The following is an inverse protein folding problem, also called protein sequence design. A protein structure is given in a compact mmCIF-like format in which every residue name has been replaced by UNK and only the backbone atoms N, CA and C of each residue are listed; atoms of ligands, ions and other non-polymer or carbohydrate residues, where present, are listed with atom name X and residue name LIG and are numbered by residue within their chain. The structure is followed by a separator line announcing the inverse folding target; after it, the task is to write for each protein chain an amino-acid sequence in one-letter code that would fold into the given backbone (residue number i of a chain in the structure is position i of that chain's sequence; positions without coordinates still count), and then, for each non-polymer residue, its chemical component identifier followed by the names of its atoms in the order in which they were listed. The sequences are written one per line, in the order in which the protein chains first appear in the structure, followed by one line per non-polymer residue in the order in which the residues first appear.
data_IF_183758813681
#
_entry.id   IF_183758813681
#
_cell.length_a   1.000
_cell.length_b   1.000
_cell.length_c   1.000
_cell.angle_alpha   90.00
_cell.angle_beta   90.00
_cell.angle_gamma   90.00
#
_symmetry.space_group_name_H-M   'P 1'
#
loop_
_entity.id
_entity.type
_entity.pdbx_description
1 polymer ?
#
# COMPACT_ATOMS: atom_id res chain seq x y z
N UNK A 1 19.31 28.02 -4.90
CA UNK A 1 18.87 27.48 -6.11
C UNK A 1 18.57 26.19 -5.78
N UNK A 2 16.74 26.12 -5.93
CA UNK A 2 16.32 24.58 -5.05
C UNK A 2 16.35 23.88 -6.55
N UNK A 3 16.74 22.47 -6.63
CA UNK A 3 16.44 22.02 -7.35
C UNK A 3 15.45 20.64 -6.98
N UNK A 4 14.23 21.30 -8.13
CA UNK A 4 12.77 20.49 -7.72
C UNK A 4 12.92 19.39 -7.99
N UNK A 5 12.64 18.74 -6.69
CA UNK A 5 13.11 17.05 -6.49
C UNK A 5 11.53 16.38 -7.54
N UNK A 6 11.99 16.14 -8.67
CA UNK A 6 10.93 15.67 -9.38
C UNK A 6 11.51 15.17 -10.79
N UNK A 7 10.90 13.94 -11.27
CA UNK A 7 11.08 13.57 -12.49
C UNK A 7 9.73 14.97 -13.40
N UNK A 8 10.40 15.02 -14.52
CA UNK A 8 9.41 15.71 -15.46
C UNK A 8 8.33 15.07 -15.98
N UNK A 9 7.11 15.64 -15.76
CA UNK A 9 6.03 15.04 -16.42
C UNK A 9 6.30 15.03 -17.80
N UNK A 10 6.38 13.35 -18.66
CA UNK A 10 6.57 13.61 -20.16
C UNK A 10 7.90 13.03 -20.26
N UNK A 11 9.04 12.69 -19.07
CA UNK A 11 10.36 11.94 -19.23
C UNK A 11 9.51 10.28 -19.22
N UNK A 12 10.48 9.79 -20.52
CA UNK A 12 9.75 8.66 -20.36
C UNK A 12 10.55 7.47 -20.21
N UNK A 13 11.86 8.14 -19.32
CA UNK A 13 11.92 7.22 -18.02
C UNK A 13 12.00 7.80 -16.76
N UNK A 14 10.50 8.49 -16.58
CA UNK A 14 9.83 9.06 -15.38
C UNK A 14 9.26 7.49 -14.62
N UNK A 15 8.57 6.97 -14.91
CA UNK A 15 8.47 5.60 -14.63
C UNK A 15 9.20 4.49 -14.07
N UNK A 16 10.07 4.48 -14.92
CA UNK A 16 11.17 3.21 -14.73
C UNK A 16 12.50 3.51 -13.58
N UNK A 17 12.40 4.87 -13.73
CA UNK A 17 13.33 5.37 -12.47
C UNK A 17 12.94 5.06 -10.95
N UNK A 18 11.30 5.87 -10.85
CA UNK A 18 10.64 5.31 -10.21
C UNK A 18 10.86 4.06 -9.17
N UNK A 19 10.17 2.99 -10.74
CA UNK A 19 10.78 1.49 -10.10
C UNK A 19 11.85 1.20 -9.54
N UNK A 20 12.94 1.63 -9.63
CA UNK A 20 14.06 1.09 -9.34
C UNK A 20 14.56 1.74 -8.04
N UNK A 21 14.12 3.11 -7.72
CA UNK A 21 13.94 3.62 -6.39
C UNK A 21 13.70 2.98 -5.35
N UNK A 22 11.82 2.14 -5.97
CA UNK A 22 11.59 1.37 -4.92
C UNK A 22 11.69 0.07 -4.72
N UNK A 23 12.14 -0.67 -5.87
CA UNK A 23 12.64 -1.77 -5.91
C UNK A 23 13.22 -2.70 -4.28
N UNK A 24 14.45 -2.12 -4.14
CA UNK A 24 14.75 -2.91 -2.64
C UNK A 24 13.78 -2.95 -1.56
N UNK A 25 12.38 -1.70 -1.57
CA UNK A 25 11.74 -1.32 -0.42
C UNK A 25 10.69 -2.40 -0.43
N UNK A 26 10.18 -2.97 -2.22
CA UNK A 26 9.32 -4.11 -2.54
C UNK A 26 9.85 -5.39 -2.23
N UNK A 27 11.14 -5.51 -2.49
CA UNK A 27 11.84 -6.72 -2.20
C UNK A 27 11.96 -7.22 -0.18
N UNK A 28 11.81 -6.27 0.38
CA UNK A 28 11.91 -6.51 1.64
C UNK A 28 10.78 -7.19 2.64
N UNK A 29 9.65 -6.85 1.75
CA UNK A 29 8.20 -7.11 2.43
C UNK A 29 7.58 -8.50 2.93
N UNK A 30 6.90 -9.25 3.55
CA UNK A 30 6.96 -10.42 3.77
C UNK A 30 5.28 -11.10 3.47
N UNK A 31 4.65 -9.99 3.38
CA UNK A 31 3.02 -10.07 2.70
C UNK A 31 3.05 -11.15 1.53
N UNK A 32 2.24 -12.02 2.00
CA UNK A 32 2.01 -12.87 0.77
C UNK A 32 1.72 -12.39 -0.54
N UNK A 33 0.73 -11.48 -0.40
CA UNK A 33 0.25 -10.55 -1.62
C UNK A 33 1.00 -9.38 -1.49
N UNK A 34 2.18 -8.92 -1.87
CA UNK A 34 2.88 -7.89 -2.32
C UNK A 34 3.33 -7.55 -3.63
N UNK A 35 2.04 -6.39 -4.51
CA UNK A 35 2.10 -6.46 -6.05
C UNK A 35 2.01 -4.65 -6.31
N UNK A 36 2.71 -4.37 -6.73
CA UNK A 36 3.09 -2.74 -6.85
C UNK A 36 3.13 -2.47 -8.46
N UNK A 37 2.29 -1.45 -8.93
CA UNK A 37 2.49 -0.83 -10.61
C UNK A 37 2.52 0.45 -9.75
N UNK A 38 3.94 0.96 -9.84
CA UNK A 38 4.55 2.25 -9.88
C UNK A 38 4.49 3.02 -8.55
N UNK A 39 3.61 3.75 -8.66
CA UNK A 39 2.98 4.14 -7.01
C UNK A 39 1.89 3.85 -6.33
N UNK A 40 1.05 2.86 -7.10
CA UNK A 40 -0.11 2.14 -6.47
C UNK A 40 0.29 0.94 -6.31
N UNK A 41 0.38 0.68 -5.00
CA UNK A 41 0.63 -0.56 -4.44
C UNK A 41 -0.64 -1.53 -3.69
N UNK A 42 -0.29 -2.85 -3.47
CA UNK A 42 -1.39 -4.02 -2.77
C UNK A 42 -0.62 -4.52 -1.86
N UNK A 43 -0.90 -4.48 -0.62
CA UNK A 43 -0.65 -5.86 0.69
C UNK A 43 -1.09 -6.23 1.18
N UNK A 44 -1.21 -7.39 1.30
CA UNK A 44 -2.06 -8.55 1.50
C UNK A 44 -1.67 -9.84 2.62
N UNK A 45 -2.55 -10.39 3.38
CA UNK A 45 -2.47 -11.28 4.05
C UNK A 45 -2.61 -11.36 5.74
N UNK A 46 -2.29 -12.34 6.72
CA UNK A 46 -2.12 -11.85 7.87
C UNK A 46 -1.93 -10.71 8.53
N UNK A 47 -2.98 -10.37 9.21
CA UNK A 47 -2.77 -8.68 9.77
C UNK A 47 -1.62 -8.44 10.49
N UNK A 48 -0.83 -9.44 11.30
CA UNK A 48 0.72 -9.04 12.05
C UNK A 48 0.95 -8.41 10.83
N UNK A 49 1.46 -9.67 9.89
CA UNK A 49 2.53 -9.04 8.73
C UNK A 49 2.14 -7.96 7.96
N UNK A 50 0.89 -7.73 7.55
CA UNK A 50 0.71 -6.88 7.04
C UNK A 50 0.97 -5.35 7.41
N UNK A 51 0.68 -5.47 8.99
CA UNK A 51 1.05 -4.27 9.94
C UNK A 51 2.19 -4.22 9.82
N UNK A 52 3.06 -4.73 9.88
CA UNK A 52 4.82 -4.99 10.05
C UNK A 52 4.70 -4.13 8.51
N UNK A 53 4.89 -4.56 7.53
CA UNK A 53 5.13 -4.50 5.95
C UNK A 53 4.55 -2.78 5.91
N UNK A 54 3.55 -2.88 6.16
CA UNK A 54 3.11 -1.12 5.92
C UNK A 54 3.90 -0.21 6.69
N UNK A 55 4.15 -0.80 7.93
CA UNK A 55 5.35 0.49 8.97
C UNK A 55 6.87 0.26 8.18
N UNK A 56 7.12 -0.80 7.59
CA UNK A 56 8.69 -0.62 6.25
C UNK A 56 8.02 0.45 5.06
N UNK A 57 6.92 0.33 4.66
CA UNK A 57 6.67 0.51 3.38
C UNK A 57 6.70 2.21 4.08
N UNK A 58 6.57 2.67 5.00
CA UNK A 58 6.22 4.37 6.03
C UNK A 58 7.64 4.61 6.09
N UNK A 59 8.67 3.75 7.03
CA UNK A 59 9.64 4.47 7.04
C UNK A 59 10.85 4.37 6.11
N UNK A 60 10.68 3.02 5.48
CA UNK A 60 11.61 3.05 4.23
C UNK A 60 11.23 4.60 3.02
N UNK A 61 9.95 4.19 2.69
CA UNK A 61 9.50 5.27 1.64
C UNK A 61 9.54 6.36 1.98
N UNK A 62 10.16 7.19 3.15
CA UNK A 62 10.24 8.14 3.90
C UNK A 62 11.83 8.58 3.77
N UNK A 63 12.55 7.38 3.82
CA UNK A 63 13.75 7.62 3.56
C UNK A 63 14.45 7.88 2.05
N UNK A 64 13.57 7.54 1.27
CA UNK A 64 13.21 7.89 -0.34
C UNK A 64 12.94 8.91 -0.63
N UNK A 65 12.09 9.88 0.63
CA UNK A 65 11.22 10.69 -0.20
C UNK A 65 9.91 10.58 -0.58
N UNK A 66 9.73 9.46 -0.02
CA UNK A 66 7.97 9.25 -0.53
C UNK A 66 7.08 9.45 1.15
N UNK A 67 6.18 9.42 0.90
CA UNK A 67 4.88 9.08 1.50
C UNK A 67 3.96 8.46 1.09
N UNK A 68 3.26 7.51 2.12
CA UNK A 68 1.85 7.12 1.80
C UNK A 68 0.92 7.87 2.21
N UNK A 69 -0.23 7.82 0.72
CA UNK A 69 -1.86 8.80 0.91
C UNK A 69 -2.72 8.46 1.47
N UNK A 70 -2.63 8.52 2.50
CA UNK A 70 -3.51 7.88 3.90
C UNK A 70 -5.23 8.01 3.24
N UNK A 71 -5.51 9.21 2.59
CA UNK A 71 -6.83 9.44 1.74
C UNK A 71 -7.26 8.80 0.85
N UNK A 72 -6.19 7.85 0.11
CA UNK A 72 -6.35 7.34 -1.21
C UNK A 72 -6.35 5.85 -0.69
N UNK A 73 -5.67 5.30 0.40
CA UNK A 73 -5.55 3.59 1.05
C UNK A 73 -6.07 3.34 1.75
N UNK A 74 -6.92 2.22 1.26
CA UNK A 74 -8.08 1.48 1.26
C UNK A 74 -7.36 0.43 2.10
N UNK A 75 -8.28 -0.57 3.12
CA UNK A 75 -7.91 -1.47 3.84
C UNK A 75 -9.41 -2.11 3.45
N UNK A 76 -9.07 -3.45 3.30
CA UNK A 76 -10.33 -4.89 3.22
C UNK A 76 -9.98 -5.84 4.19
N UNK A 77 -10.56 -6.29 4.81
CA UNK A 77 -10.92 -7.71 5.74
C UNK A 77 -11.54 -8.35 5.84
N UNK A 78 -10.65 -9.65 4.72
CA UNK A 78 -11.42 -10.75 4.42
C UNK A 78 -10.85 -11.87 5.30
N UNK A 79 -12.53 -12.82 5.30
CA UNK A 79 -12.34 -14.77 6.23
C UNK A 79 -12.88 -13.48 7.83
N UNK A 80 -12.72 -14.86 8.64
CA UNK A 80 -12.77 -14.60 9.70
C UNK A 80 -14.15 -14.34 10.41
N UNK A 81 -14.97 -14.14 11.56
CA UNK A 81 -15.95 -13.23 11.95
C UNK A 81 -15.99 -11.86 11.40
N UNK A 82 -17.53 -11.72 12.17
CA UNK A 82 -17.52 -10.15 11.74
C UNK A 82 -16.75 -9.09 13.10
N UNK A 83 -16.41 -9.87 14.05
CA UNK A 83 -15.78 -9.20 15.31
C UNK A 83 -13.87 -9.26 14.74
N UNK A 84 -13.41 -10.34 14.34
CA UNK A 84 -12.20 -10.48 13.49
C UNK A 84 -11.45 -9.55 13.03
N UNK A 85 -13.05 -9.26 11.86
CA UNK A 85 -12.71 -8.17 10.41
C UNK A 85 -12.75 -6.74 11.73
N UNK A 86 -14.05 -6.62 12.15
CA UNK A 86 -13.25 -4.84 13.21
C UNK A 86 -12.29 -4.68 13.51
N UNK A 87 -12.29 -6.06 14.32
CA UNK A 87 -10.78 -5.79 15.09
C UNK A 87 -9.37 -5.81 14.40
N UNK A 88 -9.43 -6.24 13.15
CA UNK A 88 -8.47 -6.47 12.01
C UNK A 88 -8.62 -4.92 11.52
N UNK A 89 -9.83 -4.22 10.94
CA UNK A 89 -9.74 -2.71 10.62
C UNK A 89 -9.13 -1.17 11.74
N UNK A 90 -9.50 -1.61 12.89
CA UNK A 90 -9.27 -1.24 13.99
C UNK A 90 -7.47 -1.36 14.08
N UNK A 91 -7.13 -2.04 14.30
CA UNK A 91 -5.43 -2.19 14.50
C UNK A 91 -4.82 -1.76 13.41
N UNK A 92 -5.09 -2.05 11.80
CA UNK A 92 -4.84 -1.37 11.06
C UNK A 92 -4.94 0.41 11.02
N UNK A 93 -6.22 1.28 11.17
CA UNK A 93 -6.68 2.34 11.78
C UNK A 93 -5.10 3.19 12.68
N UNK A 94 -4.73 2.19 13.90
CA UNK A 94 -3.58 2.43 14.81
C UNK A 94 -2.63 2.77 13.88
N UNK A 95 -2.57 1.79 13.18
CA UNK A 95 -0.67 1.53 12.22
C UNK A 95 -0.77 3.09 11.32
N UNK A 96 -1.52 3.06 10.80
CA UNK A 96 -1.51 4.01 9.73
C UNK A 96 -0.99 5.11 9.82
N UNK A 97 -0.40 6.35 9.71
CA UNK A 97 -0.72 7.48 9.74
C UNK A 97 -1.82 8.31 8.93
N UNK A 98 -3.12 8.18 9.20
CA UNK A 98 -4.43 8.99 9.05
C UNK A 98 -5.23 7.96 8.95
N UNK A 99 -6.50 8.52 8.72
CA UNK A 99 -7.59 7.31 8.57
C UNK A 99 -7.92 6.67 7.33
N UNK A 100 -7.58 5.47 7.71
CA UNK A 100 -8.07 4.80 6.40
C UNK A 100 -9.52 4.80 6.30
N UNK A 101 -10.29 4.96 5.38
CA UNK A 101 -11.67 4.17 5.17
C UNK A 101 -11.83 3.11 5.12
N UNK A 102 -12.65 2.47 6.21
CA UNK A 102 -12.89 1.29 5.64
C UNK A 102 -13.87 0.97 4.86
N UNK A 103 -13.76 0.16 3.57
CA UNK A 103 -15.00 0.14 2.48
C UNK A 103 -15.29 -1.60 2.63
N UNK A 104 -16.33 -1.54 3.29
CA UNK A 104 -16.85 -3.28 2.55
C UNK A 104 -17.35 -2.75 0.83
N UNK A 105 -17.03 -3.89 0.53
CA UNK A 105 -16.73 -3.57 -0.73
C UNK A 105 -17.66 -3.59 -2.27
N UNK A 106 -17.65 -3.22 -2.95
CA UNK A 106 -17.43 -3.04 -4.18
C UNK A 106 -16.31 -3.28 -5.00
N UNK A 107 -15.95 -3.86 -5.46
CA UNK A 107 -14.22 -3.50 -6.11
C UNK A 107 -14.24 -2.65 -7.60
N UNK A 108 -13.98 -1.24 -7.02
CA UNK A 108 -13.39 -0.25 -7.77
C UNK A 108 -11.84 -0.68 -7.68
N UNK A 109 -11.46 -1.57 -7.76
CA UNK A 109 -9.44 -0.98 -7.61
C UNK A 109 -9.47 -0.89 -9.13
N UNK A 110 -9.26 0.37 -8.74
CA UNK A 110 -8.20 1.25 -10.64
C UNK A 110 -7.73 0.15 -11.29
N UNK A 111 -7.12 -1.11 -10.13
CA UNK A 111 -6.46 -2.41 -11.50
C UNK A 111 -7.21 -3.44 -10.81
N UNK A 112 -8.14 -4.11 -11.64
CA UNK A 112 -9.41 -5.51 -11.39
C UNK A 112 -7.92 -6.45 -10.74
N UNK A 113 -7.91 -6.49 -9.46
CA UNK A 113 -7.64 -7.73 -8.88
C UNK A 113 -8.52 -8.86 -9.23
N UNK A 114 -7.60 -9.83 -9.86
CA UNK A 114 -7.86 -10.57 -10.86
C UNK A 114 -8.93 -12.28 -9.75
N UNK A 115 -9.98 -12.60 -9.76
CA UNK A 115 -10.44 -13.30 -8.60
C UNK A 115 -10.24 -14.01 -7.89
N UNK A 116 -9.25 -15.27 -8.59
CA UNK A 116 -8.35 -16.09 -8.26
C UNK A 116 -6.90 -15.54 -7.35
N UNK A 117 -7.09 -13.86 -7.34
CA UNK A 117 -5.90 -13.67 -6.13
C UNK A 117 -6.86 -13.62 -5.13
N UNK A 118 -8.28 -12.89 -5.29
CA UNK A 118 -9.04 -13.16 -3.65
C UNK A 118 -9.42 -13.99 -3.53
N UNK A 119 -9.06 -15.53 -4.16
CA UNK A 119 -9.48 -16.97 -3.58
C UNK A 119 -8.24 -17.43 -2.82
N UNK A 120 -6.96 -16.59 -2.89
CA UNK A 120 -5.97 -17.19 -2.24
C UNK A 120 -5.73 -15.89 -1.04
N UNK A 121 -6.23 -15.30 -0.45
CA UNK A 121 -6.20 -14.12 0.34
C UNK A 121 -6.81 -14.77 1.30
N UNK A 122 -6.60 -15.39 2.67
CA UNK A 122 -6.61 -15.34 3.93
C UNK A 122 -6.33 -14.17 4.81
N UNK A 123 -7.11 -13.27 5.21
CA UNK A 123 -6.43 -12.28 5.85
C UNK A 123 -7.20 -10.66 5.39
N UNK A 124 -7.01 -10.01 5.95
CA UNK A 124 -6.61 -8.37 5.24
C UNK A 124 -5.54 -8.03 3.98
N UNK A 125 -6.23 -7.48 3.91
CA UNK A 125 -5.32 -6.65 2.15
C UNK A 125 -5.54 -4.86 2.69
N UNK A 126 -3.97 -4.63 2.47
CA UNK A 126 -3.80 -2.98 2.61
C UNK A 126 -3.31 -2.20 1.27
N UNK A 127 -4.49 -1.86 0.67
CA UNK A 127 -4.15 -0.93 -0.58
C UNK A 127 -3.60 0.55 -0.55
N UNK A 128 -2.78 0.65 -1.31
CA UNK A 128 -1.28 1.87 -0.55
C UNK A 128 -1.77 2.44 -2.37
N UNK A 129 -1.02 3.86 -1.51
CA UNK A 129 -0.89 4.57 -3.26
C UNK A 129 0.60 5.65 -2.44
N UNK A 130 1.73 5.31 -2.66
CA UNK A 130 2.66 5.86 -2.04
C UNK A 130 2.53 7.04 -3.30
N UNK A 131 2.97 8.70 -2.57
CA UNK A 131 3.09 9.50 -3.39
C UNK A 131 4.75 10.20 -2.86
N UNK A 132 5.24 11.82 -3.88
CA UNK A 132 6.26 12.08 -3.00
C UNK A 132 5.82 12.44 -1.98
N UNK A 133 6.58 12.99 -1.45
CA UNK A 133 6.53 13.87 0.45
C UNK A 133 6.99 15.50 -0.29
N UNK A 134 5.81 15.90 0.53
CA UNK A 134 5.87 17.39 -0.18
C UNK A 134 5.71 18.11 1.23
N UNK A 135 6.65 19.28 1.36
CA UNK A 135 6.36 19.95 2.10
C UNK A 135 5.29 21.52 1.12
#
# INVERSE_FOLDING_TARGET
MEAARGLQQGDPLGPLLFCLVIENLTQTLKSPLNVWFLDDDSIGGEIGRVLSDLQVVVEEGRKLGLELNPSKCELFAFGGSLQERHASQEAAATACPGPLPPKELPLSTQAPLHPSVLSRLEGPVGLGRLRRGGS
#
